data_IF_288684881539
#
_entry.id   IF_288684881539
#
_cell.length_a   1.000
_cell.length_b   1.000
_cell.length_c   1.000
_cell.angle_alpha   90.00
_cell.angle_beta   90.00
_cell.angle_gamma   90.00
#
_symmetry.space_group_name_H-M   'P 1'
#
loop_
_entity.id
_entity.type
_entity.pdbx_description
1 polymer ?
#
# COMPACT_ATOMS: atom_id res chain seq x y z
N UNK A 1 -5.60 -13.58 17.12
CA UNK A 1 -6.15 -12.57 18.35
C UNK A 1 -5.44 -11.71 19.13
N UNK A 2 -4.36 -12.16 20.02
CA UNK A 2 -3.28 -11.39 20.52
C UNK A 2 -3.22 -10.30 19.79
N UNK A 3 -2.67 -10.11 18.80
CA UNK A 3 -2.32 -8.15 18.62
C UNK A 3 -3.91 -7.29 18.76
N UNK A 4 -4.97 -8.15 18.47
CA UNK A 4 -6.53 -7.29 18.52
C UNK A 4 -6.82 -7.10 19.99
N UNK A 5 -6.51 -8.15 20.56
CA UNK A 5 -6.65 -7.99 22.57
C UNK A 5 -6.04 -6.97 23.03
N UNK A 6 -4.94 -6.74 22.38
CA UNK A 6 -3.49 -5.74 23.43
C UNK A 6 -4.34 -4.42 22.42
N UNK A 7 -4.40 -4.16 21.11
CA UNK A 7 -5.24 -3.00 19.94
C UNK A 7 -5.78 -3.23 19.52
N UNK A 8 -6.72 -2.69 19.87
CA UNK A 8 -8.61 -3.09 19.12
C UNK A 8 -7.81 -2.32 17.69
N UNK A 9 -7.44 -1.11 17.72
CA UNK A 9 -7.12 -0.51 16.38
C UNK A 9 -6.61 -1.28 15.37
N UNK A 10 -5.81 -2.24 15.79
CA UNK A 10 -5.38 -3.12 14.48
C UNK A 10 -6.06 -4.16 14.03
N UNK A 11 -7.15 -4.17 14.39
CA UNK A 11 -8.33 -4.97 13.66
C UNK A 11 -8.73 -4.08 12.29
N UNK A 12 -8.85 -3.01 13.32
CA UNK A 12 -9.75 -1.58 12.23
C UNK A 12 -8.99 -1.20 11.19
N UNK A 13 -7.47 -0.96 11.69
CA UNK A 13 -6.48 -0.72 10.45
C UNK A 13 -6.61 -1.63 8.95
N UNK A 14 -6.75 -3.22 9.50
CA UNK A 14 -6.16 -4.15 8.63
C UNK A 14 -7.30 -4.55 7.98
N UNK A 15 -9.07 -4.36 8.62
CA UNK A 15 -9.85 -4.58 7.98
C UNK A 15 -10.12 -3.31 6.78
N UNK A 16 -9.91 -2.00 7.10
CA UNK A 16 -10.08 -0.58 5.88
C UNK A 16 -8.87 -1.46 5.73
N UNK A 17 -7.84 -1.41 5.37
CA UNK A 17 -6.47 -1.68 4.56
C UNK A 17 -6.62 -2.95 3.16
N UNK A 18 -7.65 -3.59 3.95
CA UNK A 18 -7.61 -5.18 2.96
C UNK A 18 -9.18 -5.17 2.49
N UNK A 19 -10.33 -4.68 3.36
CA UNK A 19 -11.67 -4.93 2.47
C UNK A 19 -11.98 -3.80 1.80
N UNK A 20 -10.95 -2.88 1.67
CA UNK A 20 -11.17 -1.73 0.85
C UNK A 20 -12.12 -0.55 1.67
N UNK A 21 -12.05 -0.58 2.73
CA UNK A 21 -13.24 0.66 4.15
C UNK A 21 -14.61 -0.32 4.24
N UNK A 22 -14.52 -1.40 4.56
CA UNK A 22 -15.23 -2.41 5.06
C UNK A 22 -16.11 -1.07 6.61
N UNK A 23 -17.31 -0.34 5.84
CA UNK A 23 -17.73 0.89 7.32
C UNK A 23 -18.92 0.12 8.20
N UNK A 24 -19.01 0.34 9.32
CA UNK A 24 -20.28 -0.83 9.85
C UNK A 24 -21.89 -0.23 9.20
N UNK A 25 -21.69 1.19 8.44
CA UNK A 25 -22.78 1.30 7.83
C UNK A 25 -22.53 0.01 6.84
N UNK A 26 -21.92 -0.17 6.11
CA UNK A 26 -21.90 -1.06 4.89
C UNK A 26 -22.46 -2.46 6.02
N UNK A 27 -22.06 -2.49 6.89
CA UNK A 27 -22.12 -4.03 7.44
C UNK A 27 -23.92 -3.93 8.08
N UNK A 28 -24.07 -3.34 8.44
CA UNK A 28 -25.39 -3.14 8.67
C UNK A 28 -26.54 -3.22 7.47
N UNK A 29 -26.35 -2.30 6.36
CA UNK A 29 -26.98 -2.61 4.95
C UNK A 29 -27.38 -4.63 4.90
N UNK A 30 -25.55 -4.91 4.42
CA UNK A 30 -25.42 -6.49 4.53
C UNK A 30 -26.71 -6.80 5.79
N UNK A 31 -26.37 -7.07 6.49
CA UNK A 31 -27.27 -7.72 7.80
C UNK A 31 -28.97 -7.84 7.45
N UNK A 32 -29.13 -6.69 6.93
CA UNK A 32 -30.32 -6.39 6.74
C UNK A 32 -31.00 -7.00 5.58
N UNK A 33 -30.21 -7.16 3.97
CA UNK A 33 -30.51 -7.08 2.53
C UNK A 33 -29.71 -8.55 2.23
N UNK A 34 -28.67 -8.61 2.73
CA UNK A 34 -27.69 -9.73 2.68
C UNK A 34 -27.30 -9.63 0.51
N UNK A 35 -27.10 -8.37 0.02
CA UNK A 35 -27.13 -7.78 -0.84
C UNK A 35 -25.88 -6.50 -0.71
N UNK A 36 -25.58 -6.38 -1.60
CA UNK A 36 -24.99 -4.71 -2.21
C UNK A 36 -26.07 -4.11 -2.92
N UNK A 37 -26.38 -3.06 -2.50
CA UNK A 37 -27.26 -2.05 -3.04
C UNK A 37 -26.61 -0.66 -3.62
N UNK A 38 -26.94 -0.93 -5.25
CA UNK A 38 -26.17 0.36 -5.30
C UNK A 38 -26.70 1.79 -5.38
N UNK A 39 -26.35 3.00 -5.16
CA UNK A 39 -26.72 4.16 -4.94
C UNK A 39 -26.36 5.26 -6.16
N UNK A 40 -27.25 6.09 -5.89
CA UNK A 40 -26.71 7.35 -6.56
C UNK A 40 -25.85 8.20 -6.60
N UNK A 41 -24.79 8.56 -7.57
CA UNK A 41 -23.67 9.56 -7.32
C UNK A 41 -23.78 10.91 -6.63
N UNK A 42 -23.67 11.15 -5.31
CA UNK A 42 -24.15 12.49 -4.77
C UNK A 42 -22.49 12.47 -4.52
N UNK A 43 -22.30 14.49 -4.28
CA UNK A 43 -20.93 14.13 -4.15
C UNK A 43 -20.02 14.05 -2.85
N UNK A 44 -21.22 13.87 -1.97
CA UNK A 44 -20.19 12.78 -0.77
C UNK A 44 -20.14 11.37 -0.99
N UNK A 45 -20.92 10.52 -2.26
CA UNK A 45 -20.55 9.57 -2.37
C UNK A 45 -19.18 9.16 -3.09
N UNK A 46 -19.13 10.49 -3.58
CA UNK A 46 -17.71 10.73 -5.07
C UNK A 46 -16.67 10.87 -3.67
N UNK A 47 -16.76 11.72 -2.88
CA UNK A 47 -15.33 12.00 -1.85
C UNK A 47 -15.03 10.92 -1.13
N UNK A 48 -15.78 9.93 -0.83
CA UNK A 48 -15.70 8.45 -0.26
C UNK A 48 -14.87 8.00 -0.91
N UNK A 49 -14.92 8.05 -2.61
CA UNK A 49 -13.98 7.06 -3.18
C UNK A 49 -12.47 8.10 -3.18
N UNK A 50 -12.07 8.93 -2.61
CA UNK A 50 -10.74 9.51 -2.95
C UNK A 50 -10.35 8.61 -1.65
N UNK A 51 -9.97 7.84 -1.16
CA UNK A 51 -9.40 6.75 -0.24
C UNK A 51 -8.02 5.99 -1.19
N UNK A 52 -6.98 6.21 -0.29
CA UNK A 52 -5.81 5.35 -0.45
C UNK A 52 -5.91 4.12 -1.59
N UNK A 53 -5.09 3.48 -2.27
CA UNK A 53 -5.09 2.27 -2.91
C UNK A 53 -3.83 2.01 -2.33
N UNK A 54 -3.68 0.20 -2.16
CA UNK A 54 -1.96 -0.12 -2.37
C UNK A 54 -1.37 -0.67 -3.86
N UNK A 55 -0.77 -0.62 -4.45
CA UNK A 55 0.16 -0.95 -5.34
C UNK A 55 1.39 -1.07 -5.69
N UNK A 56 1.97 -1.97 -6.49
CA UNK A 56 3.43 -2.31 -6.70
C UNK A 56 4.08 -1.28 -7.82
N UNK A 57 5.07 -0.65 -7.71
CA UNK A 57 5.42 0.25 -8.82
C UNK A 57 6.99 -0.82 -9.08
N UNK A 58 7.09 -0.53 -10.39
CA UNK A 58 8.61 -0.97 -11.09
C UNK A 58 9.36 0.06 -10.45
N UNK A 59 10.32 -0.18 -10.70
CA UNK A 59 11.62 0.70 -10.25
C UNK A 59 12.36 1.11 -11.63
N UNK A 60 12.27 0.22 -13.00
CA UNK A 60 12.99 0.15 -13.67
C UNK A 60 12.84 0.90 -14.65
N UNK A 61 11.06 1.29 -14.44
CA UNK A 61 10.68 2.36 -15.45
C UNK A 61 10.19 3.56 -14.65
N UNK A 62 10.06 4.60 -14.87
CA UNK A 62 8.94 5.98 -14.16
C UNK A 62 10.07 6.81 -13.68
N UNK A 63 9.40 7.85 -12.74
CA UNK A 63 9.98 8.78 -12.44
C UNK A 63 11.10 8.19 -10.91
N UNK A 64 10.77 7.33 -10.90
CA UNK A 64 11.65 6.83 -9.47
C UNK A 64 12.80 5.69 -10.29
N UNK A 65 13.30 5.25 -11.39
CA UNK A 65 14.09 5.02 -11.98
C UNK A 65 15.75 5.25 -11.56
N UNK A 66 15.91 6.76 -11.73
CA UNK A 66 16.86 7.27 -11.33
C UNK A 66 16.67 6.35 -9.61
N UNK A 67 16.68 6.34 -9.13
CA UNK A 67 17.06 6.21 -7.64
C UNK A 67 16.94 4.80 -7.49
N UNK A 68 16.66 3.66 -8.82
CA UNK A 68 16.57 2.45 -9.13
C UNK A 68 18.13 1.59 -9.01
N UNK A 69 18.91 2.58 -9.52
CA UNK A 69 20.17 2.01 -9.70
C UNK A 69 21.20 2.58 -8.41
N UNK A 70 21.16 2.19 -7.30
CA UNK A 70 21.87 2.00 -6.40
C UNK A 70 21.79 2.73 -5.04
N UNK A 71 20.64 3.63 -5.31
CA UNK A 71 19.97 4.89 -4.64
C UNK A 71 19.15 4.13 -3.41
N UNK A 72 19.62 4.82 -2.24
CA UNK A 72 18.66 5.13 -0.85
C UNK A 72 17.35 4.13 -0.60
N UNK A 73 16.82 3.91 -0.16
CA UNK A 73 15.17 3.50 0.23
C UNK A 73 14.66 4.81 0.89
N UNK A 74 15.26 6.01 1.71
CA UNK A 74 15.22 6.94 2.08
C UNK A 74 15.02 8.27 1.26
N UNK A 75 15.63 8.13 0.38
CA UNK A 75 15.67 9.03 -0.53
C UNK A 75 14.34 8.60 -1.85
N UNK A 76 13.89 7.46 -1.88
CA UNK A 76 12.47 7.30 -2.56
C UNK A 76 11.82 7.73 -2.17
N UNK A 77 11.70 6.86 -0.12
CA UNK A 77 10.57 7.43 0.28
C UNK A 77 10.02 9.08 0.39
N UNK A 78 11.01 10.07 0.45
CA UNK A 78 10.99 11.06 0.71
C UNK A 78 10.54 11.47 -0.74
N UNK A 79 10.90 11.11 -1.88
CA UNK A 79 10.69 11.97 -3.04
C UNK A 79 9.01 11.65 -3.43
N UNK A 80 9.01 9.94 -2.87
CA UNK A 80 7.47 9.76 -3.01
C UNK A 80 6.43 10.54 -2.53
N UNK A 81 6.33 10.35 -1.02
CA UNK A 81 5.64 11.03 -0.75
C UNK A 81 5.48 12.90 -0.47
N UNK A 82 6.88 13.59 -0.66
CA UNK A 82 6.98 14.66 -1.04
C UNK A 82 6.17 15.06 -2.45
N UNK A 83 6.15 14.11 -3.30
CA UNK A 83 6.00 14.46 -4.85
C UNK A 83 4.53 14.13 -5.22
N UNK A 84 4.04 13.08 -4.85
CA UNK A 84 2.61 12.14 -5.13
C UNK A 84 1.93 11.83 -3.48
N UNK A 85 2.44 12.22 -2.98
CA UNK A 85 1.83 11.80 -1.41
C UNK A 85 1.44 10.43 -1.36
N UNK A 86 2.53 9.61 -1.78
CA UNK A 86 2.62 8.08 -1.86
C UNK A 86 3.39 7.44 -0.78
N UNK A 87 2.56 6.75 0.40
CA UNK A 87 3.30 5.82 1.04
C UNK A 87 4.33 4.68 1.03
N UNK A 88 5.63 4.69 0.61
CA UNK A 88 6.05 3.39 0.34
C UNK A 88 6.93 2.70 1.79
N UNK A 89 6.01 1.51 2.03
CA UNK A 89 5.66 0.53 3.22
C UNK A 89 7.17 -0.41 2.86
N UNK A 90 7.40 -0.82 1.90
CA UNK A 90 8.71 -1.98 1.90
C UNK A 90 8.63 -2.27 0.11
N UNK A 91 9.83 -2.75 -0.30
CA UNK A 91 10.69 -3.34 -0.92
C UNK A 91 10.33 -4.83 -1.39
N UNK A 92 9.46 -5.18 -2.49
CA UNK A 92 9.75 -6.28 -3.13
C UNK A 92 10.62 -6.97 -4.31
N UNK A 93 11.74 -7.37 -3.55
CA UNK A 93 12.72 -7.45 -3.92
C UNK A 93 12.88 -9.15 -4.76
N UNK A 94 13.99 -8.71 -5.85
CA UNK A 94 13.93 -10.59 -6.16
C UNK A 94 14.67 -11.31 -5.58
N UNK A 95 14.57 -12.61 -5.45
CA UNK A 95 15.67 -13.27 -4.45
C UNK A 95 16.79 -13.04 -5.29
N UNK A 96 16.86 -13.47 -6.38
CA UNK A 96 18.67 -13.57 -6.98
C UNK A 96 19.02 -12.28 -7.32
N UNK A 97 18.54 -11.52 -6.62
CA UNK A 97 19.23 -9.75 -7.19
C UNK A 97 20.52 -9.62 -7.05
N UNK A 98 20.99 -10.51 -5.53
CA UNK A 98 22.24 -10.40 -5.51
C UNK A 98 23.37 -11.21 -6.28
N UNK A 99 22.95 -11.83 -7.25
CA UNK A 99 24.05 -12.88 -8.16
C UNK A 99 24.45 -11.39 -9.07
N UNK A 100 23.26 -10.67 -9.47
CA UNK A 100 23.90 -9.73 -10.78
C UNK A 100 25.46 -8.74 -10.17
N UNK A 101 25.35 -8.61 -8.84
CA UNK A 101 26.59 -7.66 -8.17
C UNK A 101 28.28 -8.66 -8.76
N UNK A 102 29.00 -8.09 -9.60
CA UNK A 102 30.23 -9.02 -9.15
C UNK A 102 31.10 -8.87 -8.57
N UNK A 103 30.94 -9.88 -7.32
CA UNK A 103 32.29 -9.84 -6.10
C UNK A 103 33.13 -9.41 -6.89
N UNK A 104 33.69 -8.42 -6.21
CA UNK A 104 35.59 -7.89 -5.87
C UNK A 104 35.85 -9.03 -5.40
N UNK A 105 36.40 -10.32 -5.58
CA UNK A 105 37.14 -11.08 -4.89
C UNK A 105 38.46 -10.44 -4.83
N UNK A 106 39.07 -9.74 -3.72
CA UNK A 106 40.48 -9.60 -3.75
C UNK A 106 40.60 -10.95 -3.06
N UNK A 107 41.39 -11.65 -4.22
CA UNK A 107 42.36 -12.20 -3.30
C UNK A 107 44.02 -12.03 -3.01
N UNK A 108 43.82 -11.98 -1.82
CA UNK A 108 45.31 -11.96 -0.77
C UNK A 108 44.95 -13.18 -0.20
#
# INVERSE_FOLDING_TARGET
MSATYFNDNILTLIRTLVTGGATPELEALIAEENALRGGYSTPQTLANRDRCRVAQLALLDGPFADLGDGGCYGDLFCKALKTYNMLCFGIYRLRDAHLSTPSQCTKR
#
